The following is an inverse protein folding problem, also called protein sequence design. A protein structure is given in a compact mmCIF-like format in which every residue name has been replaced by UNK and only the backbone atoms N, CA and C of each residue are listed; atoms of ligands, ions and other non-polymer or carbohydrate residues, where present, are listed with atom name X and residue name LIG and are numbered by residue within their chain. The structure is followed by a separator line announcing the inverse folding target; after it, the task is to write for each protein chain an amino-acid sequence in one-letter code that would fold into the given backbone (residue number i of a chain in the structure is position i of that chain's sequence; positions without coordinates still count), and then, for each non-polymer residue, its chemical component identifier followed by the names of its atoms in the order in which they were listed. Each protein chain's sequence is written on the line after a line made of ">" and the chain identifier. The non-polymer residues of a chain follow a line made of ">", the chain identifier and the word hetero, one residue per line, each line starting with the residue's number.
data_IF_410169853653
#
_entry.id   IF_410169853653
#
_cell.length_a   1.000
_cell.length_b   1.000
_cell.length_c   1.000
_cell.angle_alpha   90.00
_cell.angle_beta   90.00
_cell.angle_gamma   90.00
#
_symmetry.space_group_name_H-M   'P 1'
#
loop_
_entity.id
_entity.type
_entity.pdbx_description
1 polymer ?
#
# COMPACT_ATOMS: atom_id res chain seq x y z
N UNK A 1 -22.92 -27.52 -80.56
CA UNK A 1 -21.60 -27.63 -79.54
C UNK A 1 -22.11 -26.54 -78.64
N UNK A 2 -22.01 -27.62 -77.44
CA UNK A 2 -22.15 -26.86 -76.32
C UNK A 2 -20.76 -27.15 -75.46
N UNK A 3 -20.16 -25.82 -74.54
CA UNK A 3 -19.05 -25.50 -74.34
C UNK A 3 -19.38 -25.91 -72.77
N UNK A 4 -18.66 -26.70 -71.95
CA UNK A 4 -18.55 -26.96 -70.89
C UNK A 4 -17.52 -26.64 -70.22
N UNK A 5 -17.93 -25.37 -69.13
CA UNK A 5 -16.81 -24.46 -68.39
C UNK A 5 -16.59 -24.94 -66.94
N UNK A 6 -15.97 -25.85 -66.66
CA UNK A 6 -15.37 -26.49 -65.36
C UNK A 6 -14.87 -25.26 -64.64
N UNK A 7 -15.13 -24.87 -63.64
CA UNK A 7 -14.81 -24.18 -62.14
C UNK A 7 -14.44 -25.07 -61.39
N UNK A 8 -12.67 -24.54 -61.58
CA UNK A 8 -11.84 -25.14 -60.21
C UNK A 8 -11.63 -23.94 -58.62
N UNK A 9 -12.35 -24.42 -58.09
CA UNK A 9 -12.40 -23.70 -56.48
C UNK A 9 -11.38 -24.38 -55.99
N UNK A 10 -10.32 -23.23 -55.67
CA UNK A 10 -8.75 -23.82 -54.89
C UNK A 10 -9.50 -23.57 -53.56
N UNK A 11 -9.24 -24.48 -52.53
CA UNK A 11 -9.13 -23.90 -51.61
C UNK A 11 -7.73 -23.83 -50.96
N UNK A 12 -8.08 -22.72 -50.22
CA UNK A 12 -6.65 -21.52 -49.41
C UNK A 12 -6.58 -22.81 -48.32
N UNK A 13 -6.19 -23.29 -47.59
CA UNK A 13 -6.03 -23.93 -46.29
C UNK A 13 -5.87 -22.46 -45.21
N UNK A 14 -6.57 -22.16 -44.41
CA UNK A 14 -6.85 -20.87 -43.44
C UNK A 14 -5.79 -20.83 -42.30
N UNK A 15 -4.84 -20.99 -42.36
CA UNK A 15 -3.67 -21.12 -41.45
C UNK A 15 -3.62 -20.05 -40.11
N UNK A 16 -4.97 -20.79 -38.67
CA UNK A 16 -4.73 -20.24 -37.92
C UNK A 16 -3.63 -19.78 -37.48
N UNK A 17 -2.52 -18.71 -37.23
CA UNK A 17 -1.58 -18.55 -36.69
C UNK A 17 -1.96 -18.43 -34.92
N UNK A 18 -2.23 -19.54 -34.12
CA UNK A 18 -2.57 -18.95 -32.62
C UNK A 18 -1.28 -18.33 -32.30
N UNK A 19 -1.52 -17.31 -31.94
CA UNK A 19 -0.41 -16.15 -31.25
C UNK A 19 -0.72 -16.24 -29.45
N UNK A 20 -0.21 -17.46 -29.41
CA UNK A 20 0.46 -17.45 -27.71
C UNK A 20 1.15 -16.51 -27.73
N UNK A 21 0.55 -15.01 -26.75
CA UNK A 21 1.25 -14.34 -25.80
C UNK A 21 2.18 -14.87 -24.74
N UNK A 22 2.74 -15.36 -24.93
CA UNK A 22 4.14 -15.75 -24.02
C UNK A 22 4.12 -14.32 -23.09
N UNK A 23 3.48 -14.10 -22.13
CA UNK A 23 3.88 -13.32 -20.88
C UNK A 23 5.35 -13.06 -20.56
N UNK A 24 5.80 -12.86 -20.96
CA UNK A 24 7.78 -13.27 -20.94
C UNK A 24 7.51 -13.13 -19.44
N UNK A 25 8.50 -13.88 -18.43
CA UNK A 25 8.62 -13.67 -17.30
C UNK A 25 9.07 -12.50 -16.56
N UNK A 26 8.09 -11.56 -16.10
CA UNK A 26 8.78 -10.32 -15.54
C UNK A 26 9.36 -10.40 -13.86
N UNK A 27 10.31 -9.95 -14.18
CA UNK A 27 10.92 -10.00 -12.19
C UNK A 27 10.92 -8.53 -11.97
N UNK A 28 10.18 -8.35 -10.95
CA UNK A 28 10.31 -6.83 -10.27
C UNK A 28 11.25 -6.69 -9.66
N UNK A 29 11.64 -5.66 -9.03
CA UNK A 29 12.15 -5.42 -7.77
C UNK A 29 11.66 -5.06 -6.72
N UNK A 30 11.68 -5.90 -5.83
CA UNK A 30 10.86 -4.90 -4.42
C UNK A 30 11.97 -4.48 -3.27
N UNK A 31 11.19 -3.89 -3.01
CA UNK A 31 12.03 -2.85 -1.32
C UNK A 31 11.31 -3.32 -0.40
N UNK A 32 12.09 -3.31 0.90
CA UNK A 32 11.29 -4.04 2.49
C UNK A 32 12.02 -2.56 3.07
N UNK A 33 10.64 -2.16 3.56
CA UNK A 33 11.47 -1.22 5.00
C UNK A 33 10.88 -1.81 6.36
N UNK A 34 11.85 -1.76 7.09
CA UNK A 34 11.80 -2.20 8.36
C UNK A 34 11.88 -1.28 9.36
N UNK A 35 11.76 -1.93 10.85
CA UNK A 35 12.28 -1.42 12.23
C UNK A 35 13.47 -1.56 12.60
N UNK A 36 14.16 -0.60 13.01
CA UNK A 36 15.79 -1.29 13.24
C UNK A 36 15.80 -0.98 14.81
N UNK A 37 15.25 -1.62 15.75
CA UNK A 37 15.77 -1.74 17.16
C UNK A 37 16.99 -2.22 17.66
N UNK A 38 17.17 -1.18 18.41
CA UNK A 38 18.95 -1.18 18.82
C UNK A 38 19.77 -2.36 19.03
N UNK A 39 19.27 -3.75 19.65
CA UNK A 39 19.92 -4.86 19.40
C UNK A 39 19.15 -5.85 18.40
N UNK A 40 17.83 -5.66 17.09
CA UNK A 40 17.76 -5.70 15.72
C UNK A 40 18.39 -6.47 15.12
N UNK A 41 17.65 -7.00 14.52
CA UNK A 41 18.73 -8.29 13.26
C UNK A 41 18.32 -6.95 12.14
N UNK A 42 17.78 -5.72 12.08
CA UNK A 42 17.72 -5.17 10.62
C UNK A 42 18.39 -4.14 10.97
N UNK A 43 19.07 -3.34 9.74
CA UNK A 43 20.07 -2.59 9.68
C UNK A 43 19.35 -1.28 8.64
N UNK A 44 18.07 -1.65 8.04
CA UNK A 44 17.76 -0.75 7.38
C UNK A 44 17.06 -0.94 6.31
N UNK A 45 17.14 -0.52 4.51
CA UNK A 45 16.42 -1.07 3.88
C UNK A 45 16.87 -2.04 2.63
N UNK A 46 16.14 -3.53 2.80
CA UNK A 46 16.64 -4.43 1.71
C UNK A 46 15.45 -4.77 0.64
N UNK A 47 16.20 -5.49 -0.20
CA UNK A 47 15.85 -5.29 -1.70
C UNK A 47 15.53 -6.79 -1.81
N UNK A 48 14.82 -6.96 -2.95
CA UNK A 48 14.88 -8.55 -3.40
C UNK A 48 14.34 -8.56 -4.75
N UNK A 49 14.37 -9.69 -5.40
CA UNK A 49 13.99 -9.93 -6.77
C UNK A 49 12.78 -10.69 -6.73
N UNK A 50 11.37 -10.40 -7.18
CA UNK A 50 10.43 -11.21 -7.36
C UNK A 50 10.45 -11.32 -9.06
N UNK A 51 10.22 -13.17 -8.76
CA UNK A 51 9.28 -13.48 -10.35
C UNK A 51 8.00 -13.73 -10.30
N UNK A 52 7.57 -12.73 -10.95
CA UNK A 52 6.26 -12.94 -11.26
C UNK A 52 5.19 -14.14 -12.32
N UNK A 53 6.15 -15.10 -12.66
CA UNK A 53 6.00 -16.04 -13.35
C UNK A 53 5.97 -17.23 -12.92
N UNK A 54 6.77 -17.48 -11.60
CA UNK A 54 6.98 -18.66 -10.75
C UNK A 54 6.76 -18.16 -9.28
N UNK A 55 6.32 -16.49 -8.70
CA UNK A 55 6.04 -16.34 -7.43
C UNK A 55 7.56 -16.04 -6.63
N UNK A 56 8.64 -16.86 -6.72
CA UNK A 56 9.63 -16.93 -6.44
C UNK A 56 10.19 -15.26 -6.19
N UNK A 57 10.20 -14.98 -4.25
CA UNK A 57 11.14 -13.98 -4.47
C UNK A 57 12.45 -14.43 -3.79
N UNK A 58 13.83 -13.52 -4.25
CA UNK A 58 15.50 -14.51 -4.15
C UNK A 58 16.07 -12.60 -4.41
N UNK A 59 17.44 -13.04 -3.97
CA UNK A 59 18.33 -11.95 -3.70
C UNK A 59 18.41 -10.71 -3.10
N UNK A 60 17.52 -11.51 -1.75
CA UNK A 60 17.54 -10.49 -0.60
C UNK A 60 18.93 -9.88 -0.12
N UNK A 61 18.88 -8.58 -0.29
CA UNK A 61 20.20 -8.20 0.07
C UNK A 61 20.06 -6.67 1.38
N UNK A 62 20.94 -6.28 1.70
CA UNK A 62 20.65 -4.42 2.16
C UNK A 62 21.09 -3.29 1.41
N UNK A 63 20.07 -2.99 1.28
CA UNK A 63 20.14 -1.88 -0.10
C UNK A 63 20.31 -0.62 0.20
N UNK A 64 20.17 -0.06 1.47
CA UNK A 64 21.22 1.23 2.32
C UNK A 64 20.96 0.89 4.14
N UNK A 65 21.45 1.02 4.81
CA UNK A 65 21.87 1.62 5.83
C UNK A 65 21.03 2.84 6.23
N UNK A 66 20.22 2.83 7.58
CA UNK A 66 19.73 4.02 7.74
C UNK A 66 18.65 3.60 8.65
N UNK A 67 18.42 4.49 10.02
CA UNK A 67 17.49 4.02 11.10
C UNK A 67 15.83 4.19 11.09
N UNK A 68 15.02 2.86 11.14
CA UNK A 68 13.81 3.06 10.94
C UNK A 68 13.01 3.09 10.11
N UNK A 69 13.11 3.08 8.62
CA UNK A 69 13.16 2.93 7.41
C UNK A 69 11.55 2.50 7.38
N UNK A 70 10.47 2.81 7.94
CA UNK A 70 9.53 2.29 8.27
C UNK A 70 8.49 2.24 7.23
N UNK A 71 8.27 2.96 6.36
CA UNK A 71 7.45 3.30 5.32
C UNK A 71 8.55 3.57 3.92
N UNK A 72 8.49 3.21 2.66
CA UNK A 72 9.26 3.13 1.67
C UNK A 72 7.46 3.62 0.62
N UNK A 73 8.18 4.37 -0.10
CA UNK A 73 7.21 4.49 -1.65
C UNK A 73 7.85 5.13 -2.57
N UNK A 74 7.62 4.22 -3.59
CA UNK A 74 8.70 4.76 -5.30
C UNK A 74 8.30 5.60 -5.62
N UNK A 75 9.48 6.70 -6.34
CA UNK A 75 8.47 7.55 -7.56
C UNK A 75 7.99 6.94 -8.78
N UNK A 76 7.38 7.97 -9.72
CA UNK A 76 6.39 7.33 -10.77
C UNK A 76 6.92 6.83 -11.42
N UNK A 77 8.67 7.63 -11.84
CA UNK A 77 9.76 7.54 -12.94
C UNK A 77 10.38 6.23 -12.37
N UNK A 78 10.21 5.45 -11.37
CA UNK A 78 11.02 4.46 -10.86
C UNK A 78 12.23 4.74 -10.31
N UNK A 79 12.40 6.00 -10.46
CA UNK A 79 14.18 6.03 -10.23
C UNK A 79 14.42 6.86 -9.18
N UNK A 80 13.04 6.90 -8.27
CA UNK A 80 13.51 7.20 -6.77
C UNK A 80 12.73 6.50 -6.03
N UNK A 81 13.19 6.53 -4.58
CA UNK A 81 12.86 5.63 -3.69
C UNK A 81 12.80 6.97 -2.22
N UNK A 82 11.52 6.84 -1.63
CA UNK A 82 11.88 7.98 -0.28
C UNK A 82 11.33 6.70 0.54
N UNK A 83 12.16 7.07 1.53
CA UNK A 83 12.00 6.15 3.36
C UNK A 83 11.34 7.65 4.16
N UNK A 84 10.23 6.58 4.55
CA UNK A 84 10.25 7.68 6.31
C UNK A 84 10.93 6.74 7.08
N UNK A 85 11.98 7.93 7.72
CA UNK A 85 12.96 7.03 8.53
C UNK A 85 13.85 8.13 9.41
N UNK A 86 14.62 7.79 10.01
CA UNK A 86 15.90 8.50 11.08
C UNK A 86 16.88 8.51 10.34
N UNK A 87 17.42 9.83 9.94
CA UNK A 87 18.54 10.56 9.28
C UNK A 87 19.45 11.17 10.36
N UNK A 88 20.83 10.62 11.25
CA UNK A 88 21.29 10.81 12.11
C UNK A 88 20.50 11.89 13.43
N UNK A 89 19.40 10.18 13.79
CA UNK A 89 18.20 10.78 14.85
C UNK A 89 17.32 12.18 14.59
N UNK A 90 17.37 12.38 13.33
CA UNK A 90 16.65 13.67 13.16
C UNK A 90 15.49 12.60 12.47
N UNK A 91 13.98 12.40 12.76
CA UNK A 91 12.71 12.07 11.55
C UNK A 91 12.40 12.72 10.46
N UNK A 92 13.18 12.03 9.46
CA UNK A 92 13.01 12.52 7.85
C UNK A 92 12.43 11.92 7.05
N UNK A 93 12.25 12.31 5.77
CA UNK A 93 12.13 11.91 4.26
C UNK A 93 13.32 11.99 4.18
N UNK A 94 13.57 10.61 3.61
CA UNK A 94 14.70 10.24 3.16
C UNK A 94 14.71 9.72 1.64
N UNK A 95 15.67 10.56 0.70
CA UNK A 95 15.62 10.04 -0.54
C UNK A 95 16.58 9.55 -1.51
N UNK A 96 16.28 8.48 -2.11
CA UNK A 96 17.37 7.74 -2.57
C UNK A 96 17.14 7.61 -3.79
N UNK A 97 18.62 7.81 -5.04
CA UNK A 97 18.27 7.51 -6.38
C UNK A 97 18.52 5.92 -6.93
N UNK A 98 17.39 5.19 -7.59
CA UNK A 98 17.71 3.94 -7.63
C UNK A 98 18.39 3.66 -8.75
N UNK A 99 19.92 2.83 -8.63
CA UNK A 99 20.76 2.14 -9.72
C UNK A 99 20.91 0.94 -9.88
N UNK A 100 21.03 0.97 -11.23
CA UNK A 100 21.83 -1.09 -11.34
C UNK A 100 20.54 -1.08 -12.34
N UNK A 101 20.64 -2.23 -12.53
CA UNK A 101 19.46 -3.10 -13.54
C UNK A 101 18.42 -4.19 -12.68
N UNK A 102 17.24 -4.43 -13.05
CA UNK A 102 16.28 -5.52 -12.70
C UNK A 102 16.84 -6.49 -12.12
N UNK A 103 16.57 -6.64 -10.70
CA UNK A 103 17.13 -7.89 -9.63
C UNK A 103 18.37 -7.35 -9.25
N UNK A 104 19.08 -6.39 -9.82
CA UNK A 104 20.43 -6.19 -8.81
C UNK A 104 20.57 -4.58 -8.68
N UNK A 105 18.90 -4.38 -8.09
CA UNK A 105 19.28 -2.47 -7.92
C UNK A 105 19.66 -2.18 -6.78
N UNK A 106 20.82 -0.78 -6.58
CA UNK A 106 20.80 -0.50 -5.00
C UNK A 106 20.59 1.14 -5.00
N UNK A 107 20.91 1.52 -3.69
CA UNK A 107 20.53 3.14 -3.61
C UNK A 107 21.34 3.74 -3.05
N UNK A 108 21.37 5.03 -3.78
CA UNK A 108 22.15 6.40 -3.01
C UNK A 108 21.84 6.82 -2.79
N UNK A 109 22.02 7.66 -1.47
CA UNK A 109 21.52 8.47 -1.15
C UNK A 109 21.42 9.71 -1.28
N UNK A 110 20.21 10.54 -1.82
CA UNK A 110 20.45 11.98 -2.89
C UNK A 110 20.06 12.84 -1.65
N UNK A 111 19.07 12.49 -0.53
CA UNK A 111 19.22 14.00 0.51
C UNK A 111 18.35 13.30 1.41
N UNK A 112 17.98 14.45 2.54
CA UNK A 112 16.97 14.32 3.36
C UNK A 112 16.58 15.16 3.77
N UNK A 113 15.09 15.49 4.16
CA UNK A 113 14.55 16.63 5.05
C UNK A 113 13.99 16.32 6.04
N UNK A 114 14.19 17.15 7.57
CA UNK A 114 13.43 17.07 8.32
C UNK A 114 12.02 17.16 8.57
N UNK A 115 11.21 15.98 9.24
CA UNK A 115 9.61 15.90 9.33
C UNK A 115 8.91 17.36 9.95
N UNK A 116 10.13 17.73 10.88
CA UNK A 116 9.26 18.39 11.50
C UNK A 116 8.21 18.30 12.82
N UNK A 117 7.49 16.99 12.88
CA UNK A 117 6.70 16.82 14.15
C UNK A 117 6.45 15.37 13.78
N UNK A 118 7.97 14.86 14.67
CA UNK A 118 8.04 13.77 15.10
C UNK A 118 8.09 12.37 13.96
N UNK A 119 8.21 11.44 14.42
CA UNK A 119 8.10 10.57 13.15
C UNK A 119 6.75 10.03 11.89
N UNK A 120 7.28 9.56 11.02
CA UNK A 120 6.31 9.37 10.18
C UNK A 120 5.31 8.08 10.30
N UNK A 121 4.56 7.74 10.37
CA UNK A 121 3.76 6.38 9.85
C UNK A 121 3.82 5.66 8.89
N UNK A 122 3.87 6.99 7.78
CA UNK A 122 3.64 6.69 6.27
C UNK A 122 4.39 8.08 5.68
N UNK A 123 4.74 7.37 4.31
CA UNK A 123 5.35 8.26 3.31
C UNK A 123 4.54 7.90 1.88
N UNK A 124 4.31 9.00 1.21
CA UNK A 124 3.42 8.60 -0.55
C UNK A 124 4.39 9.71 -1.55
N UNK A 125 3.91 9.65 -2.62
CA UNK A 125 4.38 10.54 -3.61
C UNK A 125 2.85 10.53 -4.57
N UNK A 126 2.60 11.63 -4.97
CA UNK A 126 1.65 11.86 -5.73
C UNK A 126 2.05 11.77 -7.39
N UNK A 127 1.22 11.36 -7.90
CA UNK A 127 1.11 10.67 -9.22
C UNK A 127 1.86 11.15 -10.04
N UNK A 128 1.50 12.59 -10.21
CA UNK A 128 2.47 13.47 -11.29
C UNK A 128 4.19 13.48 -10.52
N UNK A 129 4.37 13.01 -9.69
CA UNK A 129 5.76 12.58 -9.02
C UNK A 129 6.43 14.20 -8.67
N UNK A 130 5.47 15.14 -8.26
CA UNK A 130 5.87 17.03 -7.95
C UNK A 130 5.96 16.77 -6.42
N UNK A 131 5.30 15.52 -5.40
CA UNK A 131 5.42 15.83 -4.01
C UNK A 131 5.28 14.88 -2.94
N UNK A 132 6.21 14.75 -2.52
CA UNK A 132 5.77 13.85 -1.18
C UNK A 132 5.06 14.12 0.05
N UNK A 133 4.07 12.95 0.16
CA UNK A 133 3.54 13.39 1.59
C UNK A 133 3.82 12.15 2.86
N UNK A 134 3.75 12.95 4.18
CA UNK A 134 4.03 11.85 4.96
C UNK A 134 3.00 12.50 6.28
N UNK A 135 2.33 10.98 6.61
CA UNK A 135 1.72 11.40 8.05
C UNK A 135 2.39 10.59 9.58
N UNK A 136 1.97 11.46 10.64
CA UNK A 136 2.78 11.51 11.44
C UNK A 136 1.91 10.92 12.40
N UNK A 137 2.39 10.40 13.10
CA UNK A 137 1.37 9.02 13.97
C UNK A 137 1.80 10.04 15.61
N UNK A 138 2.95 10.07 15.58
CA UNK A 138 3.50 10.87 17.08
C UNK A 138 2.66 11.91 17.02
N UNK A 139 2.83 12.97 16.09
CA UNK A 139 1.95 14.47 16.21
C UNK A 139 1.57 14.85 15.99
N UNK A 140 0.22 13.84 15.32
CA UNK A 140 -1.02 14.12 14.54
C UNK A 140 -1.09 15.43 13.60
N UNK A 141 -0.23 14.74 12.59
CA UNK A 141 0.22 16.01 11.68
C UNK A 141 0.40 15.03 10.21
N UNK A 142 0.19 15.97 8.70
CA UNK A 142 0.79 15.59 7.80
C UNK A 142 1.40 16.64 7.04
N UNK A 143 2.90 15.89 6.70
CA UNK A 143 3.30 17.34 5.67
C UNK A 143 3.76 17.09 4.08
N UNK A 144 4.03 18.43 3.64
CA UNK A 144 4.07 17.90 2.10
C UNK A 144 5.73 18.46 1.36
N UNK A 145 6.09 17.74 1.01
CA UNK A 145 7.26 17.96 0.17
C UNK A 145 7.79 18.61 -0.89
N UNK A 146 8.20 18.83 -1.74
CA UNK A 146 8.68 19.20 -3.25
C UNK A 146 9.30 18.74 -3.75
N UNK A 147 9.54 18.03 -5.05
CA UNK A 147 10.30 17.75 -5.52
C UNK A 147 10.70 18.09 -6.72
N UNK A 148 12.29 17.94 -7.14
CA UNK A 148 12.70 18.94 -8.88
C UNK A 148 12.18 17.95 -9.76
N UNK A 149 12.33 18.09 -10.80
CA UNK A 149 11.99 17.60 -12.00
C UNK A 149 12.85 15.93 -12.20
N UNK A 150 13.68 15.97 -11.25
CA UNK A 150 14.44 14.61 -11.60
C UNK A 150 14.21 13.74 -9.71
N UNK A 151 13.05 14.27 -8.99
CA UNK A 151 12.35 13.63 -8.17
C UNK A 151 13.57 13.71 -6.52
N UNK A 152 14.25 14.74 -6.78
CA UNK A 152 15.09 15.14 -5.78
C UNK A 152 14.19 16.12 -4.26
N UNK A 153 14.54 15.89 -3.17
CA UNK A 153 13.84 16.40 -2.23
C UNK A 153 14.28 18.13 -1.83
N UNK A 154 13.49 19.23 -2.70
CA UNK A 154 13.81 20.53 -2.39
C UNK A 154 13.60 21.36 -0.97
N UNK A 155 12.28 21.05 -0.64
CA UNK A 155 11.91 21.52 0.78
C UNK A 155 10.73 20.67 1.59
N UNK A 156 10.36 20.92 2.91
CA UNK A 156 9.24 20.50 3.11
C UNK A 156 8.57 22.33 3.01
N UNK A 157 7.67 21.98 2.14
CA UNK A 157 6.89 22.99 1.94
C UNK A 157 5.97 23.87 2.85
N UNK A 158 5.00 22.12 3.49
CA UNK A 158 3.69 22.16 4.21
C UNK A 158 3.75 21.29 5.16
N UNK A 159 3.13 21.84 6.73
CA UNK A 159 3.03 20.99 7.58
C UNK A 159 1.58 21.25 8.30
N UNK A 160 0.30 20.30 8.00
CA UNK A 160 -1.04 20.73 8.91
C UNK A 160 -1.08 19.61 9.79
N UNK A 161 -1.39 20.42 11.13
CA UNK A 161 -1.72 19.56 12.59
C UNK A 161 -2.96 19.31 12.67
N UNK A 162 -3.45 18.34 13.06
CA UNK A 162 -4.78 17.52 12.83
C UNK A 162 -4.87 18.10 14.91
N UNK A 163 -6.52 18.84 14.75
CA UNK A 163 -7.09 19.74 16.14
C UNK A 163 -6.89 18.52 17.06
N UNK A 164 -7.93 17.59 17.14
CA UNK A 164 -7.76 16.76 18.39
C UNK A 164 -8.02 15.12 18.25
N UNK A 165 -8.11 14.54 19.18
CA UNK A 165 -8.57 13.06 18.86
C UNK A 165 -10.25 13.33 19.03
N UNK A 166 -10.99 12.01 19.09
CA UNK A 166 -12.13 11.40 19.27
C UNK A 166 -12.45 11.13 20.62
N UNK A 167 -11.74 10.72 21.45
CA UNK A 167 -11.36 10.09 23.01
C UNK A 167 -12.44 8.81 22.65
N UNK A 168 -12.79 8.25 21.57
CA UNK A 168 -13.71 7.21 22.11
C UNK A 168 -13.00 5.85 22.51
N UNK A 169 -11.63 5.75 21.97
CA UNK A 169 -11.02 5.09 23.11
C UNK A 169 -10.05 5.67 23.57
N UNK A 170 -9.91 5.84 24.91
CA UNK A 170 -9.17 6.73 25.59
C UNK A 170 -7.98 6.31 25.41
N UNK A 171 -7.49 5.21 25.75
CA UNK A 171 -5.82 4.65 25.30
C UNK A 171 -5.19 5.29 24.22
N UNK A 172 -6.17 5.00 22.90
CA UNK A 172 -5.95 5.23 21.90
C UNK A 172 -5.84 6.37 21.18
N UNK A 173 -7.16 7.05 21.94
CA UNK A 173 -7.86 8.11 20.56
C UNK A 173 -8.04 9.55 21.41
N UNK A 174 -6.84 9.72 22.37
CA UNK A 174 -6.71 11.02 23.71
C UNK A 174 -6.32 12.08 22.44
N UNK A 175 -5.75 12.03 21.26
CA UNK A 175 -5.46 13.08 20.25
C UNK A 175 -5.18 12.52 18.67
N UNK A 176 -5.04 13.44 17.95
CA UNK A 176 -5.04 13.01 16.01
C UNK A 176 -3.40 12.05 16.33
N UNK A 177 -3.73 11.29 15.28
CA UNK A 177 -2.92 10.10 14.79
C UNK A 177 -2.97 10.02 13.54
N UNK A 178 -2.33 10.20 12.65
CA UNK A 178 -2.25 10.36 11.64
C UNK A 178 -1.31 9.32 11.21
N UNK A 179 -2.01 8.40 10.12
CA UNK A 179 -1.88 7.30 10.02
C UNK A 179 -1.22 7.00 8.47
N UNK A 180 -1.50 6.71 7.69
CA UNK A 180 -1.51 7.18 6.36
C UNK A 180 -1.94 8.18 5.56
N UNK A 181 -0.95 8.62 4.15
CA UNK A 181 -1.32 9.55 3.35
C UNK A 181 -1.17 9.05 1.81
N UNK A 182 -2.07 9.85 1.14
CA UNK A 182 -1.88 9.75 -0.28
C UNK A 182 -2.95 10.35 -1.16
N UNK A 183 -2.91 10.53 -2.43
CA UNK A 183 -3.63 11.43 -3.33
C UNK A 183 -4.63 10.66 -3.95
N UNK A 184 -5.75 11.55 -4.68
CA UNK A 184 -6.54 11.09 -5.23
C UNK A 184 -5.78 10.65 -7.04
N UNK A 185 -6.86 9.90 -7.68
CA UNK A 185 -6.38 9.60 -8.56
C UNK A 185 -5.93 10.83 -9.83
N UNK A 186 -6.08 11.86 -9.48
CA UNK A 186 -6.23 12.86 -10.41
C UNK A 186 -5.26 13.71 -9.35
N UNK A 187 -4.69 13.88 -8.05
CA UNK A 187 -3.88 14.46 -8.02
C UNK A 187 -3.99 15.91 -7.13
N UNK A 188 -5.81 16.19 -7.51
CA UNK A 188 -6.34 17.40 -6.09
C UNK A 188 -6.52 17.42 -5.16
N UNK A 189 -6.77 15.91 -4.50
CA UNK A 189 -6.75 15.95 -3.12
C UNK A 189 -5.85 15.09 -2.39
N UNK A 190 -5.69 15.37 -1.01
CA UNK A 190 -4.97 14.22 -0.67
C UNK A 190 -5.73 13.77 0.90
N UNK A 191 -5.43 12.44 1.12
CA UNK A 191 -6.53 12.45 2.34
C UNK A 191 -5.39 11.64 3.56
N UNK A 192 -5.95 11.47 4.59
CA UNK A 192 -5.19 11.22 5.57
C UNK A 192 -6.26 10.50 6.72
N UNK A 193 -6.15 8.99 6.80
CA UNK A 193 -6.77 8.82 7.75
C UNK A 193 -6.07 8.89 9.05
N UNK A 194 -6.87 9.41 10.01
CA UNK A 194 -6.50 9.60 11.50
C UNK A 194 -6.87 9.01 12.46
N UNK A 195 -6.08 7.76 13.31
CA UNK A 195 -6.67 7.12 13.79
C UNK A 195 -7.20 7.50 14.84
N UNK A 196 -6.52 8.76 15.57
CA UNK A 196 -6.99 9.53 16.74
C UNK A 196 -8.68 10.20 16.66
N UNK A 197 -8.80 10.50 15.51
CA UNK A 197 -10.03 11.27 15.16
C UNK A 197 -11.50 10.77 15.25
N UNK A 198 -11.16 9.70 14.29
CA UNK A 198 -12.27 8.60 14.17
C UNK A 198 -12.51 9.26 12.13
N UNK A 199 -11.48 9.76 11.82
CA UNK A 199 -12.29 10.45 10.41
C UNK A 199 -10.48 10.26 9.53
N UNK A 200 -10.86 10.41 8.20
CA UNK A 200 -10.22 10.44 7.10
C UNK A 200 -10.32 12.33 6.79
N UNK A 201 -9.11 12.83 6.87
CA UNK A 201 -9.03 14.57 7.05
C UNK A 201 -8.75 14.67 5.18
N UNK A 202 -9.26 15.56 4.31
CA UNK A 202 -9.22 15.74 3.01
C UNK A 202 -8.71 17.13 2.84
N UNK A 203 -7.44 17.18 2.27
CA UNK A 203 -7.12 18.28 1.87
C UNK A 203 -7.27 18.57 0.35
N UNK A 204 -7.41 19.85 -0.38
CA UNK A 204 -7.09 20.18 -1.29
C UNK A 204 -5.69 20.38 -1.84
N UNK A 205 -5.12 19.72 -2.64
CA UNK A 205 -3.71 19.52 -2.61
C UNK A 205 -3.37 20.50 -4.12
N UNK A 206 -2.11 21.44 -3.89
CA UNK A 206 -1.57 21.99 -4.85
C UNK A 206 -0.12 21.10 -5.37
N UNK A 207 0.29 20.83 -6.02
CA UNK A 207 1.37 19.77 -6.21
C UNK A 207 2.57 20.32 -6.54
N UNK A 208 2.46 21.71 -7.20
CA UNK A 208 3.37 22.69 -8.38
C UNK A 208 3.66 23.62 -6.48
N UNK A 209 2.76 24.18 -5.86
CA UNK A 209 3.20 24.99 -4.68
C UNK A 209 3.48 23.89 -3.54
N UNK A 210 3.02 22.60 -3.39
CA UNK A 210 3.42 21.40 -2.48
C UNK A 210 2.06 22.04 -1.32
N UNK A 211 1.32 22.22 -1.14
CA UNK A 211 0.31 22.83 -0.89
C UNK A 211 -0.94 22.50 -0.40
N UNK A 212 -1.01 21.99 1.20
CA UNK A 212 -2.75 21.29 1.66
C UNK A 212 -3.69 22.78 2.37
N UNK A 213 -4.70 22.70 1.52
CA UNK A 213 -5.73 23.60 2.07
C UNK A 213 -6.69 22.54 2.78
N UNK A 214 -7.11 22.19 3.56
CA UNK A 214 -8.35 21.83 4.47
C UNK A 214 -9.36 22.08 3.81
N UNK A 215 -10.38 21.03 3.82
CA UNK A 215 -11.80 20.69 2.51
C UNK A 215 -12.45 19.91 3.50
N UNK A 216 -11.91 19.16 3.97
CA UNK A 216 -13.33 18.43 4.53
C UNK A 216 -12.87 16.64 5.62
N UNK A 217 -13.57 16.31 5.68
CA UNK A 217 -13.47 14.99 6.03
C UNK A 217 -14.53 13.55 5.81
N UNK A 218 -13.55 12.31 5.90
CA UNK A 218 -14.66 11.42 5.94
C UNK A 218 -15.17 10.48 7.07
N UNK A 219 -16.48 10.37 7.49
CA UNK A 219 -16.17 10.15 9.17
C UNK A 219 -16.41 8.44 9.02
N UNK A 220 -15.58 8.18 9.85
CA UNK A 220 -15.59 6.56 10.44
C UNK A 220 -16.26 5.87 11.77
N UNK A 221 -16.47 4.93 12.33
CA UNK A 221 -17.46 4.69 13.17
C UNK A 221 -16.43 5.35 14.07
N UNK A 222 -17.70 5.20 15.16
CA UNK A 222 -16.75 6.46 16.13
C UNK A 222 -15.71 4.90 17.39
N UNK A 223 -15.06 5.15 17.33
CA UNK A 223 -13.65 4.08 17.83
C UNK A 223 -12.72 3.48 16.82
N UNK A 224 -13.34 3.60 15.35
CA UNK A 224 -12.75 2.50 14.58
C UNK A 224 -11.44 2.74 14.37
N UNK A 225 -11.29 4.12 14.30
CA UNK A 225 -9.18 4.48 14.41
C UNK A 225 -8.98 3.74 12.80
N UNK A 226 -9.50 4.85 11.44
CA UNK A 226 -8.91 4.66 10.66
C UNK A 226 -7.62 4.76 10.11
N UNK A 227 -6.88 3.33 9.51
CA UNK A 227 -5.73 3.33 10.05
C UNK A 227 -4.58 4.02 8.31
N UNK A 228 -5.10 2.87 7.36
CA UNK A 228 -4.89 2.80 5.70
C UNK A 228 -6.11 3.12 5.14
N UNK A 229 -5.96 3.65 3.20
CA UNK A 229 -7.17 3.13 2.83
C UNK A 229 -6.36 2.78 1.36
N UNK A 230 -7.50 2.33 0.36
CA UNK A 230 -7.03 2.49 -0.68
C UNK A 230 -8.31 3.12 -2.08
N UNK A 231 -8.14 3.37 -2.59
CA UNK A 231 -9.40 3.86 -3.85
C UNK A 231 -9.49 2.62 -4.62
N UNK A 232 -10.43 1.87 -5.18
CA UNK A 232 -10.67 1.32 -6.03
C UNK A 232 -10.06 1.76 -7.68
N UNK A 233 -9.87 0.80 -8.34
CA UNK A 233 -9.34 1.18 -9.71
C UNK A 233 -10.01 2.20 -10.60
N UNK A 234 -11.32 2.14 -10.47
CA UNK A 234 -12.11 3.42 -11.06
C UNK A 234 -11.99 4.78 -10.81
N UNK A 235 -11.75 4.77 -9.29
CA UNK A 235 -11.31 5.94 -8.46
C UNK A 235 -12.91 6.37 -7.50
N UNK A 236 -13.82 5.34 -7.95
CA UNK A 236 -15.41 5.52 -7.39
C UNK A 236 -15.66 5.43 -6.01
N UNK A 237 -15.04 4.43 -5.27
CA UNK A 237 -15.02 4.27 -3.89
C UNK A 237 -13.67 4.52 -2.91
N UNK A 238 -13.70 4.14 -2.06
CA UNK A 238 -12.43 4.30 -1.00
C UNK A 238 -12.65 3.51 0.13
N UNK A 239 -11.50 2.52 0.22
CA UNK A 239 -11.70 1.68 1.47
C UNK A 239 -10.90 1.69 2.26
N UNK A 240 -11.44 2.34 3.78
CA UNK A 240 -10.60 2.72 4.84
C UNK A 240 -10.74 1.47 5.77
N UNK A 241 -9.03 1.11 5.99
CA UNK A 241 -9.52 -0.01 7.38
C UNK A 241 -9.03 0.63 8.42
N UNK A 242 -10.38 0.07 9.33
CA UNK A 242 -10.09 0.78 10.90
C UNK A 242 -9.10 -0.29 11.56
N UNK A 243 -8.45 0.18 12.32
CA UNK A 243 -7.22 -0.22 12.84
C UNK A 243 -7.61 -1.52 14.43
N UNK A 244 -8.87 -0.75 15.18
CA UNK A 244 -9.10 -0.52 16.77
C UNK A 244 -9.93 -1.15 16.60
N UNK A 245 -11.22 -1.35 16.08
CA UNK A 245 -12.32 -1.94 15.35
C UNK A 245 -12.11 -3.38 14.46
N UNK A 246 -10.87 -3.50 13.80
CA UNK A 246 -11.22 -4.46 12.70
C UNK A 246 -12.02 -4.61 11.40
N UNK A 247 -12.20 -3.45 11.11
CA UNK A 247 -13.09 -3.42 10.17
C UNK A 247 -13.02 -2.66 8.64
N UNK A 248 -13.04 -2.47 7.78
CA UNK A 248 -13.07 -2.47 6.77
C UNK A 248 -14.58 -1.15 6.61
N UNK A 249 -14.30 0.05 6.28
CA UNK A 249 -15.74 1.32 5.73
C UNK A 249 -15.57 1.79 4.38
N UNK A 250 -16.91 1.13 3.38
CA UNK A 250 -16.55 1.58 2.15
C UNK A 250 -17.03 2.62 1.99
N UNK A 251 -16.41 4.21 1.34
CA UNK A 251 -16.81 4.97 0.80
C UNK A 251 -17.40 5.37 -0.51
N UNK A 252 -18.33 5.58 -0.82
CA UNK A 252 -18.40 6.62 -2.27
C UNK A 252 -17.80 7.50 -2.29
N UNK A 253 -16.95 8.09 -3.33
CA UNK A 253 -16.08 9.16 -3.89
C UNK A 253 -16.65 9.97 -4.78
N UNK A 254 -16.99 11.41 -4.32
CA UNK A 254 -17.27 12.13 -5.42
C UNK A 254 -15.87 12.86 -5.97
N UNK A 255 -15.17 12.66 -7.33
CA UNK A 255 -13.98 13.32 -7.63
C UNK A 255 -13.95 14.66 -7.78
N UNK A 256 -15.36 15.25 -8.29
CA UNK A 256 -15.11 16.85 -8.79
C UNK A 256 -15.27 17.86 -7.53
N UNK A 257 -15.90 17.22 -6.58
CA UNK A 257 -16.39 17.74 -4.80
C UNK A 257 -14.88 17.38 -4.13
N UNK A 258 -14.39 16.26 -4.11
CA UNK A 258 -13.43 15.77 -3.18
C UNK A 258 -13.80 15.32 -2.30
N UNK A 259 -15.24 15.24 -1.89
CA UNK A 259 -16.00 14.20 -0.66
C UNK A 259 -16.02 12.53 -0.49
N UNK A 260 -15.94 12.31 0.84
CA UNK A 260 -16.44 11.19 0.64
C UNK A 260 -17.79 10.94 1.50
N UNK A 261 -18.92 9.71 0.94
CA UNK A 261 -19.86 9.62 1.41
C UNK A 261 -19.99 7.50 2.13
N UNK A 262 -20.04 7.72 3.34
CA UNK A 262 -20.01 6.65 4.51
C UNK A 262 -20.93 5.48 3.81
N UNK A 263 -20.76 4.56 3.12
CA UNK A 263 -21.46 3.53 3.17
C UNK A 263 -21.19 2.56 3.78
N UNK A 264 -21.08 1.02 3.63
CA UNK A 264 -21.09 -0.35 4.58
C UNK A 264 -19.63 -0.63 5.61
N UNK A 265 -19.91 -0.82 6.79
CA UNK A 265 -18.43 -1.16 7.43
C UNK A 265 -18.87 -2.57 7.50
N UNK A 266 -17.97 -3.19 7.34
CA UNK A 266 -17.44 -4.75 7.56
C UNK A 266 -16.64 -5.57 8.37
N UNK A 267 -16.63 -6.52 9.33
CA UNK A 267 -15.69 -6.68 9.99
C UNK A 267 -14.75 -7.53 9.46
N UNK A 268 -13.39 -7.89 9.44
CA UNK A 268 -12.30 -8.15 9.26
C UNK A 268 -12.11 -9.48 9.75
N UNK A 269 -12.66 -9.44 10.94
CA UNK A 269 -12.54 -11.10 11.44
C UNK A 269 -14.13 -10.90 12.38
N UNK A 270 -14.48 -12.32 12.59
CA UNK A 270 -15.51 -12.60 13.43
C UNK A 270 -15.45 -12.34 15.44
N UNK A 271 -16.23 -11.99 16.20
CA UNK A 271 -15.86 -11.82 17.24
C UNK A 271 -15.42 -13.53 17.70
N UNK A 272 -15.34 -14.70 17.11
CA UNK A 272 -15.09 -15.85 18.00
C UNK A 272 -13.10 -15.57 17.13
N UNK A 273 -13.24 -15.36 16.39
CA UNK A 273 -11.55 -14.87 16.39
C UNK A 273 -10.88 -14.46 17.52
N UNK A 274 -11.47 -13.14 16.75
CA UNK A 274 -11.03 -12.12 18.37
C UNK A 274 -10.81 -11.88 19.70
N UNK A 275 -11.49 -12.98 19.90
CA UNK A 275 -11.81 -13.42 21.28
C UNK A 275 -10.15 -14.62 21.66
N UNK A 276 -9.89 -14.77 20.68
CA UNK A 276 -8.47 -15.64 20.54
C UNK A 276 -7.38 -15.43 21.10
N UNK A 277 -7.40 -13.59 20.72
CA UNK A 277 -6.16 -13.10 21.12
C UNK A 277 -6.39 -11.93 22.01
N UNK A 278 -5.17 -11.88 23.39
CA UNK A 278 -5.07 -10.65 24.12
C UNK A 278 -5.19 -9.02 23.38
N UNK A 279 -4.64 -9.23 21.97
CA UNK A 279 -4.41 -8.04 21.22
C UNK A 279 -4.68 -8.39 20.00
N UNK A 280 -5.35 -7.40 19.28
CA UNK A 280 -6.13 -7.77 17.87
C UNK A 280 -5.75 -6.29 17.23
N UNK A 281 -5.00 -5.99 16.05
CA UNK A 281 -5.24 -4.62 15.37
C UNK A 281 -5.50 -4.55 14.24
N UNK A 282 -6.18 -4.16 13.05
CA UNK A 282 -5.69 -4.27 11.39
C UNK A 282 -4.55 -3.57 11.27
N UNK A 283 -4.02 -3.80 9.85
CA UNK A 283 -2.55 -2.88 9.71
C UNK A 283 -2.31 -2.61 8.11
N UNK A 284 -3.06 -3.60 6.77
CA UNK A 284 -2.79 -2.76 5.50
C UNK A 284 -4.49 -3.37 5.07
N UNK A 285 -4.20 -2.88 4.02
CA UNK A 285 -5.22 -2.93 3.53
C UNK A 285 -4.87 -2.42 1.71
N UNK A 286 -5.25 -3.60 1.10
CA UNK A 286 -4.97 -3.41 -0.88
C UNK A 286 -6.22 -3.99 -1.35
N UNK A 287 -6.46 -3.34 -2.33
CA UNK A 287 -7.64 -3.80 -3.67
C UNK A 287 -6.57 -4.06 -4.71
N UNK A 288 -7.44 -5.24 -4.81
CA UNK A 288 -6.52 -6.02 -6.12
C UNK A 288 -6.92 -4.81 -7.71
N UNK A 289 -5.91 -5.06 -8.39
CA UNK A 289 -5.84 -4.32 -9.78
C UNK A 289 -7.42 -4.81 -10.52
N UNK A 290 -8.22 -6.07 -10.32
CA UNK A 290 -8.97 -6.22 -10.91
C UNK A 290 -10.28 -5.26 -10.53
N UNK A 291 -9.95 -4.69 -9.22
CA UNK A 291 -11.46 -4.17 -8.58
C UNK A 291 -12.47 -4.91 -7.86
N UNK A 292 -12.07 -6.52 -8.10
CA UNK A 292 -12.70 -7.94 -7.80
C UNK A 292 -12.58 -8.07 -6.44
N UNK A 293 -11.67 -7.51 -5.76
CA UNK A 293 -11.56 -7.87 -4.19
C UNK A 293 -10.46 -7.33 -3.69
N UNK A 294 -10.83 -7.40 -2.41
CA UNK A 294 -10.12 -6.06 -1.10
C UNK A 294 -9.41 -7.20 0.17
N UNK A 295 -8.07 -7.08 0.35
CA UNK A 295 -7.48 -8.17 1.58
C UNK A 295 -6.80 -6.53 2.50
N UNK A 296 -7.38 -7.57 3.75
CA UNK A 296 -7.00 -6.98 5.28
C UNK A 296 -5.54 -7.73 6.08
N UNK A 297 -5.04 -7.15 6.32
CA UNK A 297 -3.95 -7.57 7.64
C UNK A 297 -4.71 -7.29 8.68
N UNK A 298 -4.51 -8.79 10.08
CA UNK A 298 -5.05 -8.49 10.96
C UNK A 298 -3.72 -8.86 11.91
N UNK A 299 -3.10 -8.00 13.06
CA UNK A 299 -2.18 -8.29 14.06
C UNK A 299 -2.66 -8.68 15.12
N UNK A 300 -2.13 -9.94 15.65
CA UNK A 300 -2.39 -10.82 16.56
C UNK A 300 -3.15 -12.01 16.23
N UNK A 301 -4.17 -11.73 15.31
CA UNK A 301 -4.67 -13.05 14.73
C UNK A 301 -3.82 -13.71 13.74
N UNK A 302 -2.94 -12.79 13.26
CA UNK A 302 -1.57 -13.45 12.02
C UNK A 302 -2.58 -13.70 10.77
N UNK A 303 -3.63 -12.33 10.43
CA UNK A 303 -4.22 -12.97 9.14
C UNK A 303 -4.61 -11.94 8.32
N UNK A 304 -4.55 -12.47 7.13
CA UNK A 304 -4.94 -11.61 5.96
C UNK A 304 -6.23 -12.22 5.33
N UNK A 305 -7.53 -11.19 5.43
CA UNK A 305 -9.13 -11.29 5.06
C UNK A 305 -8.97 -10.89 3.95
N UNK A 306 -9.20 -11.65 3.06
CA UNK A 306 -10.61 -11.58 1.87
C UNK A 306 -11.68 -11.20 1.93
N UNK A 307 -12.00 -9.99 0.73
CA UNK A 307 -13.03 -10.47 0.44
C UNK A 307 -13.65 -9.46 -0.87
N UNK A 308 -14.63 -10.72 -1.61
CA UNK A 308 -15.48 -9.93 -2.86
C UNK A 308 -15.93 -8.11 -3.05
N UNK A 309 -15.72 -7.95 -4.09
CA UNK A 309 -16.63 -6.87 -4.42
C UNK A 309 -17.64 -6.71 -4.85
N UNK A 310 -19.08 -6.31 -4.67
CA UNK A 310 -19.92 -6.38 -5.59
C UNK A 310 -19.58 -5.26 -6.41
N UNK A 311 -19.46 -5.17 -8.19
CA UNK A 311 -19.26 -4.14 -8.94
C UNK A 311 -19.95 -3.48 -8.97
N UNK A 312 -21.25 -3.24 -8.96
CA UNK A 312 -22.29 -2.38 -8.81
C UNK A 312 -22.32 -1.20 -7.75
N UNK A 313 -22.37 -1.69 -6.25
CA UNK A 313 -22.41 -0.82 -5.09
C UNK A 313 -20.82 -0.52 -4.90
N UNK A 314 -20.06 -1.49 -4.59
CA UNK A 314 -18.89 -1.52 -4.16
C UNK A 314 -18.47 -1.79 -2.86
N UNK A 315 -19.91 -2.84 -1.89
CA UNK A 315 -19.56 -3.49 -1.29
C UNK A 315 -19.00 -4.47 -1.17
N UNK A 316 -18.47 -4.97 0.20
CA UNK A 316 -17.78 -5.88 0.62
C UNK A 316 -18.21 -7.12 1.27
N UNK A 317 -17.84 -8.91 0.62
CA UNK A 317 -18.21 -9.67 1.46
C UNK A 317 -17.32 -10.48 1.78
N UNK A 318 -17.39 -10.79 3.34
CA UNK A 318 -16.23 -11.96 3.18
C UNK A 318 -15.61 -13.39 2.48
N UNK A 319 -14.45 -13.48 1.77
CA UNK A 319 -14.43 -14.85 1.40
C UNK A 319 -13.72 -15.83 2.27
N UNK A 320 -12.43 -15.40 2.96
CA UNK A 320 -11.89 -16.04 3.67
C UNK A 320 -10.66 -15.31 4.55
N UNK A 321 -10.28 -15.66 5.91
CA UNK A 321 -9.25 -15.44 6.54
C UNK A 321 -7.88 -16.57 6.36
N UNK A 322 -7.15 -16.32 6.04
CA UNK A 322 -6.09 -17.02 5.77
C UNK A 322 -4.85 -16.47 6.98
N UNK A 323 -4.07 -17.14 7.32
CA UNK A 323 -3.26 -17.14 8.35
C UNK A 323 -1.63 -17.02 7.58
N UNK A 324 -1.18 -15.72 8.05
CA UNK A 324 0.23 -15.79 7.28
C UNK A 324 1.29 -16.45 7.04
N UNK A 325 1.36 -17.46 7.96
CA UNK A 325 2.53 -18.12 7.95
C UNK A 325 3.75 -17.76 8.61
N UNK A 326 3.32 -16.46 9.24
CA UNK A 326 4.44 -15.80 10.33
C UNK A 326 3.14 -15.11 11.30
N UNK A 327 4.28 -13.86 12.19
CA UNK A 327 3.80 -13.27 13.33
C UNK A 327 3.97 -11.64 12.89
N UNK A 328 2.80 -11.22 12.87
CA UNK A 328 2.73 -9.61 13.59
C UNK A 328 2.66 -9.05 12.08
N UNK A 329 1.11 -9.12 11.01
CA UNK A 329 1.21 -8.89 9.53
C UNK A 329 1.37 -7.56 9.57
N UNK A 330 2.26 -6.71 9.83
CA UNK A 330 2.24 -5.04 9.74
C UNK A 330 1.76 -4.42 8.16
N UNK A 331 1.96 -5.09 7.64
CA UNK A 331 2.12 -4.57 5.88
C UNK A 331 2.32 -6.05 5.28
N UNK A 332 1.67 -5.61 4.13
CA UNK A 332 1.77 -6.93 2.59
C UNK A 332 1.64 -6.14 1.10
N UNK A 333 2.44 -6.84 0.32
CA UNK A 333 1.88 -6.02 -0.83
C UNK A 333 1.36 -7.03 -2.08
N UNK A 334 0.26 -6.67 -2.84
CA UNK A 334 0.25 -7.24 -4.20
C UNK A 334 1.30 -7.18 -5.22
N UNK A 335 1.70 -8.27 -5.99
CA UNK A 335 2.76 -7.97 -7.59
C UNK A 335 2.09 -6.87 -8.27
N UNK A 336 2.49 -6.51 -8.97
CA UNK A 336 1.76 -5.59 -10.06
C UNK A 336 0.91 -6.21 -11.18
N UNK A 337 1.34 -7.78 -11.16
CA UNK A 337 0.30 -9.02 -12.05
C UNK A 337 -1.00 -8.75 -11.40
N UNK A 338 -1.50 -8.79 -9.82
CA UNK A 338 -2.58 -9.19 -9.23
C UNK A 338 -2.52 -10.56 -8.75
N UNK A 339 -1.37 -11.57 -9.11
CA UNK A 339 -1.16 -13.36 -8.89
C UNK A 339 -0.85 -13.28 -7.97
N UNK A 340 -0.08 -12.18 -7.20
CA UNK A 340 0.97 -12.56 -5.77
C UNK A 340 0.50 -11.46 -4.51
N UNK A 341 0.82 -12.25 -3.20
CA UNK A 341 0.29 -11.37 -2.06
C UNK A 341 1.51 -11.91 -1.17
N UNK A 342 2.43 -10.81 -0.78
CA UNK A 342 3.55 -10.80 -0.33
C UNK A 342 3.84 -10.60 1.46
N UNK A 343 3.04 -11.05 2.16
CA UNK A 343 2.46 -11.10 3.50
C UNK A 343 4.26 -10.94 4.84
N UNK A 344 4.10 -9.60 4.91
CA UNK A 344 5.65 -9.40 5.80
C UNK A 344 4.96 -10.11 7.33
N UNK A 345 5.53 -11.16 7.89
CA UNK A 345 5.92 -11.17 9.34
C UNK A 345 7.14 -10.68 10.13
N UNK A 346 6.50 -9.25 10.76
CA UNK A 346 7.44 -8.82 11.77
C UNK A 346 8.15 -9.32 12.68
N UNK A 347 7.60 -9.82 13.21
CA UNK A 347 8.44 -10.58 14.43
C UNK A 347 9.12 -11.98 14.10
N UNK A 348 8.02 -12.54 12.92
CA UNK A 348 9.12 -13.96 12.52
C UNK A 348 9.84 -13.64 11.31
N UNK A 349 10.80 -12.25 10.99
CA UNK A 349 11.42 -12.04 10.18
C UNK A 349 10.96 -12.85 8.77
N UNK A 350 9.71 -13.02 8.13
CA UNK A 350 9.82 -13.47 6.86
C UNK A 350 9.33 -12.71 6.07
N UNK A 351 9.24 -13.29 4.84
CA UNK A 351 7.89 -12.78 3.89
C UNK A 351 7.27 -13.96 3.57
N UNK A 352 6.07 -13.98 3.69
CA UNK A 352 5.21 -15.49 3.22
C UNK A 352 4.42 -14.95 1.61
N UNK A 353 4.27 -16.08 1.25
CA UNK A 353 3.91 -15.83 -0.51
C UNK A 353 2.82 -16.60 -1.11
N UNK A 354 1.99 -16.13 -1.14
CA UNK A 354 0.54 -16.49 -1.51
C UNK A 354 0.19 -16.12 -2.84
N UNK A 355 0.03 -17.41 -3.45
CA UNK A 355 -1.09 -17.19 -5.14
C UNK A 355 -2.30 -16.80 -4.93
N UNK A 356 -2.76 -15.73 -5.47
CA UNK A 356 -4.53 -15.07 -5.81
C UNK A 356 -5.04 -16.41 -6.55
N UNK A 357 -6.14 -16.83 -6.31
CA UNK A 357 -6.80 -17.39 -7.42
C UNK A 357 -8.05 -16.41 -8.25
N UNK A 358 -7.59 -16.09 -9.38
CA UNK A 358 -8.10 -15.01 -10.33
C UNK A 358 -9.35 -15.39 -10.57
N UNK A 359 -10.52 -16.55 -9.94
CA UNK A 359 -11.88 -16.61 -10.27
C UNK A 359 -12.43 -15.89 -8.80
N UNK A 360 -11.85 -16.55 -8.03
CA UNK A 360 -12.14 -16.51 -6.14
C UNK A 360 -11.67 -15.55 -5.57
N UNK A 361 -10.77 -15.06 -5.14
CA UNK A 361 -10.16 -14.37 -5.25
C UNK A 361 -8.86 -14.94 -3.81
N UNK A 362 -9.57 -15.62 -3.23
CA UNK A 362 -8.67 -16.91 -2.08
C UNK A 362 -6.85 -17.04 -2.34
N UNK A 363 -6.66 -16.94 -1.25
CA UNK A 363 -5.41 -17.27 -1.08
C UNK A 363 -4.72 -18.61 -0.78
N UNK A 364 -3.77 -18.52 -1.41
CA UNK A 364 -2.83 -20.12 -1.45
C UNK A 364 -1.89 -20.46 -1.03
N UNK A 365 -1.28 -20.58 -0.25
CA UNK A 365 0.17 -20.57 0.28
C UNK A 365 1.44 -21.31 -0.37
N UNK A 366 1.85 -20.73 -1.03
CA UNK A 366 3.37 -21.34 -1.72
C UNK A 366 4.16 -22.21 -1.21
N UNK A 367 3.82 -22.23 0.11
CA UNK A 367 4.59 -23.12 1.16
C UNK A 367 6.48 -22.64 1.01
N UNK A 368 6.53 -21.28 0.16
CA UNK A 368 7.87 -20.87 0.04
C UNK A 368 7.57 -19.29 0.80
N UNK A 369 8.61 -19.00 1.66
CA UNK A 369 8.56 -17.80 2.90
C UNK A 369 9.79 -17.53 3.07
N UNK A 370 10.79 -16.18 2.78
CA UNK A 370 12.21 -15.29 2.94
C UNK A 370 12.39 -15.03 3.60
N UNK A 371 13.60 -14.66 4.50
CA UNK A 371 13.84 -14.35 5.83
C UNK A 371 13.96 -12.31 5.05
N UNK A 372 13.69 -11.82 5.59
CA UNK A 372 13.31 -10.30 5.98
C UNK A 372 13.57 -9.93 6.94
N UNK A 373 14.45 -9.50 7.99
CA UNK A 373 14.59 -8.94 9.16
C UNK A 373 13.57 -7.92 9.39
N UNK A 374 12.60 -7.85 10.46
CA UNK A 374 11.65 -6.96 11.02
C UNK A 374 10.76 -6.06 9.94
N UNK A 375 10.53 -6.89 9.19
CA UNK A 375 9.84 -6.18 7.75
C UNK A 375 8.58 -5.49 7.98
N UNK A 376 8.50 -4.11 7.69
CA UNK A 376 7.02 -3.47 7.98
C UNK A 376 6.61 -3.15 6.77
N UNK A 377 6.90 -3.18 5.67
CA UNK A 377 6.73 -2.31 4.50
C UNK A 377 6.87 -3.28 3.29
N UNK A 378 6.36 -3.25 2.27
CA UNK A 378 6.49 -4.01 0.89
C UNK A 378 6.44 -3.27 0.26
N UNK A 379 7.28 -2.70 -1.02
CA UNK A 379 7.10 -1.99 -2.11
C UNK A 379 7.57 -2.57 -3.38
N UNK A 380 7.10 -2.70 -4.47
CA UNK A 380 7.46 -3.10 -5.90
C UNK A 380 7.84 -1.81 -6.82
#
# INVERSE_FOLDING_TARGET
>A
MKANTRSLYVLLPLILLMYSSQTSAQTFDVWFGTSTPKNGPSKGIYHGAFNSKTGKLSNISLAAEIANPGFLAKHPSGKMLYAAASDAGVPSVVAYRIEGANGKQSLVKDGSLPIGDGGAAHVSVSRDGKVVLTAQYGGGSTACFRLDDKGSLIERSDLEKHPAGSGVVASRQGKAHAHWTGTSPDDRFAFVPDLGMDKVVVYKLDTEKGTLEPHGYGVCPPGGGPRHMKFSPDGKRIYVLNELELSVTVFGYDADAGTMTPGQTIATLDEAAKSKEVFNSASEIRVHPSGRFVYSANRGNDTVTAFSVDQASGELSLLEVEPIRGAWPRNFNLDPSGRWLLAAGKVTNSISIFSISKDTGELQFTRDAVSVPQCICVEF
#
